data_IF_706646507817
#
_entry.id   IF_706646507817
#
_cell.length_a   1.000
_cell.length_b   1.000
_cell.length_c   1.000
_cell.angle_alpha   90.00
_cell.angle_beta   90.00
_cell.angle_gamma   90.00
#
_symmetry.space_group_name_H-M   'P 1'
#
loop_
_entity.id
_entity.type
_entity.pdbx_description
1 polymer ?
#
# COMPACT_ATOMS: atom_id res chain seq x y z
N UNK A 1 -18.49 10.24 -36.84
CA UNK A 1 -18.94 10.71 -34.75
C UNK A 1 -17.99 10.26 -34.31
N UNK A 2 -17.59 10.48 -33.37
CA UNK A 2 -16.23 10.01 -32.07
C UNK A 2 -16.83 8.68 -31.22
N UNK A 3 -16.04 8.21 -31.24
CA UNK A 3 -16.57 6.71 -30.61
C UNK A 3 -16.54 7.16 -29.11
N UNK A 4 -17.71 6.79 -28.19
CA UNK A 4 -17.68 7.10 -26.68
C UNK A 4 -16.84 5.72 -25.59
N UNK A 5 -16.73 5.67 -24.57
CA UNK A 5 -16.04 4.88 -23.90
C UNK A 5 -17.07 5.05 -22.63
N UNK A 6 -17.92 4.08 -21.94
CA UNK A 6 -18.66 4.18 -21.00
C UNK A 6 -17.85 3.65 -19.71
N UNK A 7 -16.90 4.47 -18.87
CA UNK A 7 -16.38 3.41 -17.77
C UNK A 7 -17.14 3.59 -16.14
N UNK A 8 -17.32 2.42 -16.28
CA UNK A 8 -17.61 2.64 -14.66
C UNK A 8 -17.38 2.49 -13.29
N UNK A 9 -17.27 3.41 -12.64
CA UNK A 9 -16.46 3.82 -11.25
C UNK A 9 -15.54 4.81 -11.94
N UNK A 10 -15.17 6.00 -10.62
CA UNK A 10 -14.40 7.06 -10.99
C UNK A 10 -13.13 6.49 -9.92
N UNK A 11 -12.83 5.36 -9.40
CA UNK A 11 -11.77 4.92 -9.07
C UNK A 11 -9.95 5.29 -9.73
N UNK A 12 -9.59 4.64 -9.33
CA UNK A 12 -8.26 4.88 -9.68
C UNK A 12 -8.34 3.77 -10.77
N UNK A 13 -8.63 2.83 -11.08
CA UNK A 13 -8.61 2.22 -12.67
C UNK A 13 -9.61 3.01 -13.90
N UNK A 14 -10.55 3.44 -13.51
CA UNK A 14 -11.49 4.28 -14.28
C UNK A 14 -10.86 5.59 -14.31
N UNK A 15 -10.44 6.27 -13.35
CA UNK A 15 -9.87 7.36 -13.80
C UNK A 15 -8.63 7.54 -14.87
N UNK A 16 -7.48 6.31 -14.92
CA UNK A 16 -6.75 6.43 -15.35
C UNK A 16 -6.76 5.70 -16.19
N UNK A 17 -7.89 4.61 -16.67
CA UNK A 17 -8.75 4.48 -18.12
C UNK A 17 -9.04 5.59 -18.86
N UNK A 18 -9.85 6.66 -18.87
CA UNK A 18 -10.61 7.66 -18.87
C UNK A 18 -9.31 8.63 -19.51
N UNK A 19 -8.13 8.94 -18.64
CA UNK A 19 -6.90 9.59 -19.15
C UNK A 19 -6.29 9.06 -20.01
N UNK A 20 -5.32 7.84 -20.31
CA UNK A 20 -5.24 7.35 -21.00
C UNK A 20 -5.71 7.31 -22.47
N UNK A 21 -7.64 7.15 -22.68
CA UNK A 21 -8.11 7.56 -23.46
C UNK A 21 -8.29 8.61 -24.09
N UNK A 22 -8.32 9.67 -23.28
CA UNK A 22 -7.83 11.03 -23.88
C UNK A 22 -6.54 11.53 -24.35
N UNK A 23 -5.16 11.06 -23.73
CA UNK A 23 -4.45 11.15 -24.51
C UNK A 23 -3.37 10.50 -25.71
N UNK A 24 -4.39 9.02 -25.67
CA UNK A 24 -3.71 8.03 -26.73
C UNK A 24 -4.53 7.39 -27.75
N UNK A 25 -6.09 8.40 -27.89
CA UNK A 25 -6.78 8.17 -28.80
C UNK A 25 -7.69 9.70 -29.28
N UNK A 26 -8.89 8.86 -30.25
CA UNK A 26 -9.82 9.54 -30.29
C UNK A 26 -11.37 9.48 -29.95
N UNK A 27 -10.79 8.59 -28.51
CA UNK A 27 -12.12 8.16 -27.96
C UNK A 27 -12.18 9.05 -26.75
N UNK A 28 -13.95 9.66 -26.29
CA UNK A 28 -14.13 10.41 -25.36
C UNK A 28 -14.92 9.42 -24.31
N UNK A 29 -14.16 9.63 -23.24
CA UNK A 29 -14.52 9.05 -21.95
C UNK A 29 -15.52 9.71 -21.44
N UNK A 30 -16.98 8.62 -20.61
CA UNK A 30 -18.33 9.47 -19.81
C UNK A 30 -17.67 8.38 -18.38
N UNK A 31 -17.19 9.11 -17.35
CA UNK A 31 -16.90 8.28 -16.66
C UNK A 31 -18.73 8.10 -15.51
N UNK A 32 -19.24 7.02 -14.98
CA UNK A 32 -20.24 6.81 -14.47
C UNK A 32 -20.17 6.57 -13.03
N UNK A 33 -20.02 7.78 -11.78
CA UNK A 33 -19.38 7.25 -10.40
C UNK A 33 -21.14 7.34 -9.92
N UNK A 34 -21.28 6.24 -8.58
CA UNK A 34 -22.19 6.71 -7.95
C UNK A 34 -21.85 7.36 -6.67
N UNK A 35 -21.20 7.71 -5.97
CA UNK A 35 -20.60 9.10 -4.84
C UNK A 35 -20.64 9.80 -5.31
N UNK A 36 -20.70 11.18 -4.47
CA UNK A 36 -20.74 12.36 -4.92
C UNK A 36 -18.82 13.23 -4.93
N UNK A 37 -18.27 11.74 -4.60
CA UNK A 37 -16.54 12.38 -4.94
C UNK A 37 -16.14 11.20 -5.75
N UNK A 38 -14.83 11.28 -5.82
CA UNK A 38 -14.27 10.44 -6.81
C UNK A 38 -12.75 9.36 -6.28
N UNK A 39 -12.37 9.10 -6.33
CA UNK A 39 -11.07 7.71 -5.70
C UNK A 39 -11.26 6.78 -5.41
N UNK A 40 -12.84 6.49 -5.50
CA UNK A 40 -13.56 4.99 -4.87
C UNK A 40 -12.28 4.51 -3.56
N UNK A 41 -12.06 3.06 -3.46
CA UNK A 41 -11.43 2.97 -1.85
C UNK A 41 -10.09 3.52 -2.28
N UNK A 42 -9.70 4.90 -2.73
CA UNK A 42 -8.18 5.10 -2.72
C UNK A 42 -8.83 7.01 -2.27
N UNK A 43 -10.19 7.15 -1.80
CA UNK A 43 -10.41 8.44 -1.65
C UNK A 43 -9.94 8.83 -0.03
N UNK A 44 -9.52 10.42 -0.33
CA UNK A 44 -9.46 10.69 1.25
C UNK A 44 -10.45 11.28 1.31
N UNK A 45 -10.70 11.57 2.92
CA UNK A 45 -12.01 12.55 3.27
C UNK A 45 -11.30 13.20 4.15
N UNK A 46 -12.20 14.45 3.82
CA UNK A 46 -12.11 15.62 5.07
C UNK A 46 -13.16 15.42 6.05
N UNK A 47 -12.59 15.45 7.23
CA UNK A 47 -13.12 15.19 8.72
C UNK A 47 -12.69 16.12 9.25
N UNK A 48 -13.65 17.53 9.52
CA UNK A 48 -12.89 18.71 10.62
C UNK A 48 -11.37 19.26 10.30
N UNK A 49 -11.15 19.17 8.94
CA UNK A 49 -10.28 19.33 8.36
C UNK A 49 -9.06 18.77 8.91
N UNK A 50 -9.08 17.16 8.93
CA UNK A 50 -8.51 15.88 8.95
C UNK A 50 -8.55 15.26 7.67
N UNK A 51 -7.17 14.80 7.60
CA UNK A 51 -7.69 13.75 5.75
C UNK A 51 -7.48 12.44 6.45
N UNK A 52 -8.69 11.74 6.37
CA UNK A 52 -8.54 10.40 6.38
C UNK A 52 -8.35 9.44 4.74
N UNK A 53 -7.51 8.67 5.02
CA UNK A 53 -7.84 7.88 4.12
C UNK A 53 -8.70 6.43 4.29
N UNK A 54 -9.30 6.33 3.40
CA UNK A 54 -10.33 5.11 3.31
C UNK A 54 -9.48 4.00 3.71
N UNK A 55 -7.95 3.36 3.15
CA UNK A 55 -7.42 2.27 3.65
C UNK A 55 -5.94 2.89 3.37
N UNK A 56 -5.04 2.06 3.87
CA UNK A 56 -3.76 1.98 3.84
C UNK A 56 -3.14 2.25 2.63
N UNK A 57 -3.16 3.60 1.70
CA UNK A 57 -2.43 3.53 0.51
C UNK A 57 -1.26 3.65 0.45
N UNK A 58 -0.39 3.56 -0.41
CA UNK A 58 0.99 3.91 -0.30
C UNK A 58 1.58 3.64 -1.91
N UNK A 59 1.76 4.82 -2.68
CA UNK A 59 2.36 4.73 -4.12
C UNK A 59 3.92 4.17 -3.77
N UNK A 60 3.62 3.12 -4.21
CA UNK A 60 4.61 1.95 -4.49
C UNK A 60 4.58 1.48 -5.66
N UNK A 61 5.16 0.95 -6.90
CA UNK A 61 5.38 0.12 -8.07
C UNK A 61 6.86 -0.63 -7.82
N UNK A 62 7.32 -1.26 -8.54
CA UNK A 62 8.26 -2.31 -9.37
C UNK A 62 8.21 -1.83 -10.61
N UNK A 63 7.04 -1.35 -11.01
CA UNK A 63 7.17 -1.05 -12.81
C UNK A 63 7.02 0.99 -12.99
N UNK A 64 8.36 0.34 -13.47
CA UNK A 64 9.10 2.71 -14.04
C UNK A 64 7.77 3.15 -14.43
N UNK A 65 7.17 2.10 -15.42
CA UNK A 65 5.99 2.73 -16.29
C UNK A 65 4.75 3.38 -15.61
N UNK A 66 4.90 2.40 -14.15
CA UNK A 66 3.75 3.29 -13.07
C UNK A 66 4.49 4.53 -12.08
N UNK A 67 5.45 4.04 -12.11
CA UNK A 67 6.22 5.62 -11.16
C UNK A 67 6.16 6.46 -11.82
N UNK A 68 6.36 6.76 -12.84
CA UNK A 68 6.56 7.87 -14.03
C UNK A 68 5.30 8.37 -14.40
N UNK A 69 4.19 7.24 -14.12
CA UNK A 69 3.05 8.01 -14.86
C UNK A 69 2.13 8.77 -13.58
N UNK A 70 2.15 8.17 -12.09
CA UNK A 70 1.90 9.05 -10.90
C UNK A 70 2.91 10.34 -11.23
N UNK A 71 4.40 10.41 -11.12
CA UNK A 71 4.86 11.41 -11.14
C UNK A 71 4.84 12.26 -12.44
N UNK A 72 3.84 11.95 -13.61
CA UNK A 72 3.82 13.04 -15.00
C UNK A 72 2.47 13.83 -14.26
N UNK A 73 1.66 13.07 -13.29
CA UNK A 73 0.54 13.80 -12.88
C UNK A 73 0.85 14.83 -11.41
N UNK A 74 1.60 14.20 -10.27
CA UNK A 74 1.88 14.95 -8.92
C UNK A 74 3.71 14.67 -9.30
N UNK A 75 4.26 15.76 -9.67
CA UNK A 75 5.82 15.82 -9.61
C UNK A 75 6.40 15.63 -7.99
N UNK A 76 7.58 14.66 -8.11
CA UNK A 76 8.05 14.85 -6.52
C UNK A 76 8.21 15.63 -6.38
N UNK A 77 8.60 16.39 -4.70
CA UNK A 77 8.78 17.69 -4.51
C UNK A 77 10.58 17.86 -4.36
N UNK A 78 11.08 19.14 -4.54
CA UNK A 78 12.28 19.47 -4.94
C UNK A 78 12.80 19.98 -3.56
N UNK A 79 11.88 20.33 -2.63
CA UNK A 79 12.00 20.60 -1.26
C UNK A 79 11.49 19.94 -0.15
N UNK A 80 11.78 20.13 1.45
CA UNK A 80 11.82 19.35 2.36
C UNK A 80 10.00 20.52 2.49
N UNK A 81 9.52 19.27 2.48
CA UNK A 81 7.97 20.02 3.17
C UNK A 81 8.00 20.74 4.70
N UNK A 82 7.20 21.34 5.31
CA UNK A 82 7.63 21.90 6.75
C UNK A 82 7.19 20.88 7.85
N UNK A 83 6.50 19.74 7.46
CA UNK A 83 6.82 18.55 8.44
C UNK A 83 8.10 17.57 8.28
N UNK A 84 8.87 17.62 7.35
CA UNK A 84 10.09 17.09 7.12
C UNK A 84 10.92 18.15 8.20
N UNK A 85 11.41 19.25 7.49
CA UNK A 85 12.12 20.07 8.78
C UNK A 85 11.81 20.31 9.76
N UNK A 86 10.14 20.08 10.50
CA UNK A 86 10.17 19.64 12.00
C UNK A 86 10.54 18.63 12.72
N UNK A 87 10.79 17.49 12.00
CA UNK A 87 10.91 16.28 12.65
C UNK A 87 12.10 15.82 11.89
N UNK A 88 13.05 16.37 11.54
CA UNK A 88 14.14 16.45 11.33
C UNK A 88 14.48 15.27 10.29
N UNK A 89 13.82 14.97 9.33
CA UNK A 89 13.54 14.01 8.68
C UNK A 89 14.46 14.11 7.37
N UNK A 90 15.41 13.08 6.79
CA UNK A 90 16.07 13.26 5.44
C UNK A 90 15.04 12.75 4.65
N UNK A 91 15.26 13.55 3.70
CA UNK A 91 14.35 12.66 2.91
C UNK A 91 14.93 13.10 1.85
N UNK A 92 14.95 12.12 0.49
CA UNK A 92 15.50 12.35 -1.31
C UNK A 92 14.38 13.28 -1.77
N UNK A 93 15.11 14.27 -2.33
CA UNK A 93 14.59 15.28 -3.43
C UNK A 93 14.65 15.26 -4.73
N UNK A 94 13.59 15.70 -5.53
CA UNK A 94 13.81 15.62 -6.94
C UNK A 94 15.23 16.60 -7.25
N UNK A 95 16.16 16.44 -8.13
CA UNK A 95 16.89 17.26 -8.81
C UNK A 95 16.58 18.11 -10.36
N UNK A 96 15.41 18.26 -10.68
CA UNK A 96 14.48 18.36 -11.79
C UNK A 96 14.73 20.14 -11.07
N UNK A 97 14.83 21.12 -12.25
CA UNK A 97 14.62 22.36 -11.72
C UNK A 97 13.40 22.81 -11.64
N UNK A 98 12.86 22.61 -11.69
CA UNK A 98 11.43 23.00 -11.82
C UNK A 98 10.37 22.02 -11.16
N UNK A 99 11.45 21.19 -10.19
CA UNK A 99 10.71 20.54 -9.10
C UNK A 99 9.85 21.11 -8.08
N UNK A 100 8.74 20.69 -7.63
CA UNK A 100 7.72 21.56 -6.83
C UNK A 100 8.26 22.20 -5.47
N UNK A 101 8.16 23.11 -4.98
CA UNK A 101 8.01 23.57 -3.00
C UNK A 101 7.00 22.94 -2.41
N UNK A 102 6.54 21.78 -1.70
CA UNK A 102 5.81 21.41 -1.42
C UNK A 102 4.73 22.57 -0.41
N UNK A 103 5.52 23.61 -0.12
CA UNK A 103 4.53 24.79 0.76
C UNK A 103 4.12 25.95 -0.14
N UNK A 104 4.40 25.85 -1.46
CA UNK A 104 3.99 26.75 -2.51
C UNK A 104 2.65 26.18 -3.24
N UNK A 105 2.85 24.87 -3.69
CA UNK A 105 2.21 24.42 -4.56
C UNK A 105 1.82 23.01 -3.94
N UNK A 106 0.37 22.53 -3.86
CA UNK A 106 -0.40 21.16 -3.43
C UNK A 106 -0.45 20.42 -4.29
N UNK A 107 0.37 20.37 -5.57
CA UNK A 107 0.21 19.81 -6.49
C UNK A 107 1.68 18.93 -6.99
N UNK A 108 2.04 18.09 -5.71
CA UNK A 108 3.13 17.53 -5.53
C UNK A 108 3.05 15.79 -4.65
N UNK A 109 3.66 15.17 -4.72
CA UNK A 109 4.02 13.76 -4.51
C UNK A 109 5.33 13.97 -3.31
N UNK A 110 4.85 13.48 -2.32
CA UNK A 110 6.16 13.44 -0.96
C UNK A 110 7.01 12.29 -1.23
N UNK A 111 7.75 12.07 -0.42
CA UNK A 111 8.42 10.59 -0.48
C UNK A 111 8.34 10.45 0.95
N UNK A 112 7.92 9.79 1.68
CA UNK A 112 7.88 9.27 2.92
C UNK A 112 8.31 7.91 3.36
N UNK A 113 9.12 8.40 4.67
CA UNK A 113 9.75 6.84 5.08
C UNK A 113 8.06 6.08 5.75
N UNK A 114 8.17 4.59 5.68
CA UNK A 114 7.73 4.04 6.28
C UNK A 114 7.47 3.93 7.72
N UNK A 115 6.79 4.60 8.75
CA UNK A 115 6.68 4.05 10.04
C UNK A 115 5.74 2.88 10.61
N UNK A 116 6.25 1.75 10.66
CA UNK A 116 5.31 0.53 10.56
C UNK A 116 5.36 0.15 11.91
N UNK A 117 4.46 -0.05 13.10
CA UNK A 117 4.80 -0.77 14.63
C UNK A 117 3.64 -1.81 15.17
N UNK A 118 3.99 -2.46 15.90
CA UNK A 118 2.53 -3.87 16.19
C UNK A 118 2.90 -3.18 17.94
N UNK A 119 1.56 -3.32 17.97
CA UNK A 119 1.19 -2.13 19.54
C UNK A 119 0.77 -3.63 20.64
N UNK A 120 1.42 -4.40 21.19
CA UNK A 120 1.65 -5.52 22.04
C UNK A 120 1.94 -5.20 23.75
N UNK A 121 1.20 -5.85 24.50
CA UNK A 121 1.68 -5.72 26.10
C UNK A 121 1.95 -4.63 26.55
N UNK A 122 1.06 -3.20 26.01
CA UNK A 122 1.52 -2.04 26.07
C UNK A 122 2.90 -1.47 25.25
N UNK A 123 3.92 -2.05 24.85
CA UNK A 123 4.77 -1.91 23.76
C UNK A 123 4.46 -1.56 22.54
N UNK A 124 5.35 -0.91 22.11
CA UNK A 124 5.55 -0.72 20.56
C UNK A 124 6.72 -1.89 20.04
N UNK A 125 6.94 -2.47 18.95
CA UNK A 125 7.41 -3.38 18.19
C UNK A 125 7.73 -2.67 16.93
N UNK A 126 9.06 -2.89 16.49
CA UNK A 126 9.09 -2.47 15.22
C UNK A 126 8.65 -3.45 13.85
N UNK A 127 7.97 -2.89 13.08
CA UNK A 127 7.47 -4.21 12.02
C UNK A 127 8.40 -3.70 10.81
N UNK A 128 9.06 -5.07 10.16
CA UNK A 128 8.99 -6.27 10.76
C UNK A 128 9.44 -6.42 12.14
N UNK A 129 9.38 -7.21 12.60
CA UNK A 129 10.03 -7.81 14.52
C UNK A 129 11.22 -8.00 14.32
N UNK A 130 11.86 -7.40 14.47
CA UNK A 130 13.66 -7.31 15.20
C UNK A 130 14.05 -7.37 16.39
N UNK A 131 14.97 -8.58 16.77
CA UNK A 131 15.42 -8.94 18.03
C UNK A 131 16.17 -8.13 18.19
N UNK A 132 16.27 -6.82 18.69
CA UNK A 132 16.91 -5.96 19.18
C UNK A 132 16.36 -5.92 20.69
N UNK A 133 17.13 -5.08 21.01
CA UNK A 133 17.11 -4.54 22.93
C UNK A 133 16.08 -4.35 23.06
N UNK A 134 15.17 -3.60 22.25
CA UNK A 134 13.50 -3.05 22.97
C UNK A 134 12.66 -4.21 22.49
N UNK A 135 12.77 -5.41 21.66
CA UNK A 135 12.30 -6.45 21.59
C UNK A 135 11.98 -7.21 23.07
N UNK A 136 13.65 -7.71 23.56
CA UNK A 136 13.69 -8.52 24.83
C UNK A 136 13.13 -7.78 25.80
N UNK A 137 13.79 -5.59 25.96
CA UNK A 137 12.80 -6.01 26.86
C UNK A 137 11.24 -5.68 27.07
N UNK A 138 10.53 -5.44 26.00
CA UNK A 138 8.76 -5.73 25.56
C UNK A 138 8.82 -7.34 25.81
N UNK A 139 9.03 -8.04 25.18
CA UNK A 139 8.76 -9.32 25.88
C UNK A 139 9.02 -9.90 26.58
N UNK A 140 10.32 -9.34 27.31
CA UNK A 140 11.14 -10.27 28.88
C UNK A 140 11.55 -11.55 28.32
N UNK A 141 12.71 -11.71 28.84
CA UNK A 141 13.68 -13.02 28.41
C UNK A 141 12.95 -14.08 28.82
N UNK A 142 12.12 -14.53 29.42
CA UNK A 142 11.24 -15.72 29.50
C UNK A 142 10.67 -16.50 27.99
N UNK A 143 9.82 -15.25 28.01
CA UNK A 143 8.71 -15.31 26.97
C UNK A 143 10.28 -15.39 24.89
N UNK A 144 11.19 -14.88 24.89
CA UNK A 144 12.23 -15.00 24.47
C UNK A 144 12.63 -16.90 24.38
N UNK A 145 12.98 -17.01 25.47
CA UNK A 145 13.66 -18.12 25.64
C UNK A 145 12.32 -18.86 25.25
N UNK A 146 11.37 -19.10 25.08
CA UNK A 146 9.89 -19.85 24.96
C UNK A 146 10.10 -19.74 23.67
N UNK A 147 10.28 -18.72 23.11
CA UNK A 147 10.18 -18.40 20.99
C UNK A 147 11.28 -19.14 20.79
N UNK A 148 12.60 -19.19 21.08
CA UNK A 148 13.54 -19.57 20.51
C UNK A 148 13.28 -21.34 20.69
N UNK A 149 13.16 -21.98 21.70
CA UNK A 149 12.94 -23.17 22.26
C UNK A 149 11.61 -23.50 21.12
N UNK A 150 10.64 -22.74 20.90
CA UNK A 150 9.87 -23.34 20.17
C UNK A 150 10.19 -23.41 18.30
N UNK A 151 11.01 -22.38 17.77
CA UNK A 151 11.61 -22.17 17.02
C UNK A 151 12.56 -23.72 16.45
N UNK A 152 13.20 -23.88 17.28
CA UNK A 152 14.07 -24.74 17.73
C UNK A 152 13.38 -26.00 16.94
N UNK A 153 12.25 -26.57 18.24
CA UNK A 153 11.17 -27.21 17.59
C UNK A 153 10.62 -27.41 16.37
N UNK A 154 10.51 -26.20 16.26
CA UNK A 154 10.01 -26.50 14.35
C UNK A 154 10.77 -26.68 13.46
N UNK A 155 12.41 -26.50 13.94
CA UNK A 155 13.19 -26.69 12.91
C UNK A 155 13.38 -28.40 12.86
N UNK A 156 13.71 -29.00 14.25
CA UNK A 156 13.70 -30.49 14.28
C UNK A 156 12.48 -30.87 13.77
N UNK A 157 11.13 -30.93 14.15
CA UNK A 157 9.91 -31.47 13.59
C UNK A 157 9.26 -30.37 12.80
N UNK A 158 9.79 -30.54 11.72
CA UNK A 158 8.50 -29.47 10.91
C UNK A 158 7.33 -30.10 10.28
N UNK A 159 6.26 -29.60 10.50
CA UNK A 159 4.99 -30.02 9.92
C UNK A 159 5.56 -30.51 8.46
N UNK A 160 4.85 -31.56 7.78
CA UNK A 160 5.69 -32.01 6.30
C UNK A 160 4.91 -31.73 5.27
N UNK A 161 3.20 -31.90 5.31
CA UNK A 161 2.22 -31.47 4.64
C UNK A 161 1.81 -30.02 5.03
N UNK A 162 2.40 -28.89 4.90
CA UNK A 162 1.79 -27.55 5.07
C UNK A 162 0.43 -27.41 4.31
N UNK A 163 -0.78 -27.59 4.62
CA UNK A 163 -2.06 -27.13 4.18
C UNK A 163 -2.73 -25.88 4.68
N UNK A 164 -2.09 -25.24 5.98
CA UNK A 164 -3.01 -24.19 6.21
C UNK A 164 -1.67 -23.01 5.97
N UNK A 165 -2.10 -21.69 6.19
CA UNK A 165 -1.41 -20.70 6.51
C UNK A 165 -0.98 -20.78 8.35
N UNK A 166 -1.34 -20.99 8.84
CA UNK A 166 -1.13 -21.32 10.51
C UNK A 166 0.29 -22.42 10.18
N UNK A 167 0.28 -23.83 9.39
CA UNK A 167 1.35 -24.48 9.55
C UNK A 167 2.37 -24.23 8.96
N UNK A 168 2.28 -23.01 7.71
CA UNK A 168 2.95 -22.11 7.22
C UNK A 168 3.98 -21.51 8.51
N UNK A 169 3.14 -20.56 8.55
CA UNK A 169 3.92 -19.72 9.86
C UNK A 169 4.64 -20.47 10.98
N UNK A 170 3.80 -21.96 11.17
CA UNK A 170 4.84 -22.45 12.09
C UNK A 170 6.23 -22.70 12.25
N UNK A 171 5.90 -23.30 10.48
CA UNK A 171 7.26 -23.95 10.43
C UNK A 171 8.43 -22.87 10.23
N UNK A 172 8.37 -21.61 9.83
CA UNK A 172 9.11 -20.47 10.01
C UNK A 172 9.78 -20.30 10.60
N UNK A 173 8.48 -19.67 11.68
CA UNK A 173 8.25 -18.78 12.58
C UNK A 173 8.62 -19.38 14.33
N UNK A 174 8.57 -20.73 14.38
CA UNK A 174 7.96 -21.42 15.51
C UNK A 174 6.51 -20.73 15.98
N UNK A 175 5.92 -21.89 16.99
CA UNK A 175 4.44 -21.95 17.10
C UNK A 175 4.59 -20.21 18.25
N UNK A 176 5.24 -20.38 18.92
CA UNK A 176 5.14 -19.11 20.13
C UNK A 176 5.42 -17.75 19.56
N UNK A 177 6.18 -17.49 18.22
CA UNK A 177 6.30 -16.94 18.02
C UNK A 177 4.74 -16.27 16.92
N UNK A 178 4.26 -17.59 16.10
CA UNK A 178 3.08 -16.63 15.24
C UNK A 178 1.95 -17.02 16.33
N UNK A 179 2.07 -17.51 17.56
CA UNK A 179 0.81 -16.96 18.63
C UNK A 179 0.87 -15.46 19.17
N UNK A 180 2.17 -15.19 19.05
CA UNK A 180 2.57 -13.97 19.59
C UNK A 180 2.13 -12.64 18.69
N UNK A 181 2.61 -12.69 17.32
CA UNK A 181 2.29 -11.45 16.56
C UNK A 181 1.35 -12.07 15.21
N UNK A 182 1.23 -13.38 14.73
CA UNK A 182 0.43 -13.02 13.70
C UNK A 182 -0.74 -13.67 13.56
N UNK A 183 -1.02 -14.74 14.44
CA UNK A 183 -2.30 -15.28 14.36
C UNK A 183 -3.58 -14.37 14.80
N UNK A 184 -3.39 -13.55 15.62
CA UNK A 184 -4.73 -12.84 16.14
C UNK A 184 -4.98 -11.50 15.40
N UNK A 185 -3.83 -10.94 14.80
CA UNK A 185 -3.70 -10.15 13.58
C UNK A 185 -4.71 -10.51 12.22
N UNK A 186 -4.03 -11.88 11.92
CA UNK A 186 -4.52 -12.18 10.54
C UNK A 186 -5.56 -12.27 10.51
N UNK A 187 -6.39 -13.38 12.21
CA UNK A 187 -7.36 -13.91 12.43
C UNK A 187 -8.61 -12.56 12.25
N UNK A 188 -8.13 -11.57 12.42
CA UNK A 188 -9.05 -10.03 13.09
C UNK A 188 -8.96 -9.49 11.30
N UNK A 189 -7.96 -9.71 10.31
CA UNK A 189 -7.73 -9.07 8.99
C UNK A 189 -8.44 -9.45 8.33
N UNK A 190 -8.89 -10.72 8.34
CA UNK A 190 -9.33 -11.45 7.44
C UNK A 190 -10.87 -12.15 7.82
N UNK A 191 -11.30 -12.41 8.79
CA UNK A 191 -12.46 -12.73 9.95
C UNK A 191 -12.07 -14.53 9.91
N UNK A 192 -11.40 -15.09 9.61
CA UNK A 192 -11.42 -16.40 9.11
C UNK A 192 -9.63 -17.00 10.12
N UNK A 193 -9.99 -18.35 10.74
CA UNK A 193 -8.86 -18.85 11.05
C UNK A 193 -7.71 -19.02 10.48
N UNK A 194 -6.75 -18.76 10.95
CA UNK A 194 -5.36 -19.08 10.11
C UNK A 194 -5.04 -20.48 9.44
N UNK A 195 -6.00 -21.61 10.22
CA UNK A 195 -5.78 -22.49 9.46
C UNK A 195 -6.81 -23.42 8.53
N UNK A 196 -7.99 -22.56 8.00
CA UNK A 196 -8.60 -22.48 7.25
C UNK A 196 -8.06 -21.40 5.55
N UNK A 197 -7.36 -20.54 6.01
CA UNK A 197 -6.19 -19.90 5.13
C UNK A 197 -5.52 -21.08 4.65
N UNK A 198 -5.12 -21.17 3.04
CA UNK A 198 -3.93 -22.27 2.49
C UNK A 198 -2.56 -21.58 2.40
N UNK A 199 -1.64 -22.12 3.06
CA UNK A 199 -0.44 -22.20 3.09
C UNK A 199 0.13 -21.08 1.81
N UNK A 200 -0.57 -21.03 0.28
CA UNK A 200 0.13 -21.02 -0.67
C UNK A 200 0.06 -19.34 -0.79
N UNK A 201 -0.99 -18.91 -0.15
CA UNK A 201 -1.08 -17.33 0.61
C UNK A 201 -0.06 -16.67 1.28
N UNK A 202 0.54 -17.49 2.68
CA UNK A 202 1.58 -17.37 3.03
C UNK A 202 2.95 -17.34 2.23
N UNK A 203 3.22 -18.06 1.27
CA UNK A 203 4.27 -18.25 0.13
C UNK A 203 4.37 -17.59 -0.28
N UNK A 204 3.64 -16.77 -1.11
CA UNK A 204 3.31 -15.45 -1.87
C UNK A 204 3.94 -14.66 -0.96
N UNK A 205 3.59 -14.27 -0.46
CA UNK A 205 3.85 -12.73 0.40
C UNK A 205 4.56 -13.01 1.06
N UNK A 206 5.34 -13.85 2.37
CA UNK A 206 6.52 -13.90 3.06
C UNK A 206 7.44 -14.82 2.03
N UNK A 207 7.78 -14.42 0.90
CA UNK A 207 9.36 -14.97 0.17
C UNK A 207 10.28 -14.00 0.63
N UNK A 208 11.09 -15.15 1.04
CA UNK A 208 12.81 -15.31 1.14
C UNK A 208 12.98 -14.56 2.90
N UNK A 209 11.94 -14.26 3.73
CA UNK A 209 11.91 -13.94 4.97
C UNK A 209 12.62 -15.65 5.70
N UNK A 210 14.05 -16.04 5.94
CA UNK A 210 14.52 -16.53 7.11
C UNK A 210 14.84 -16.17 8.59
N UNK A 211 14.08 -16.74 9.22
CA UNK A 211 15.11 -16.09 10.54
C UNK A 211 16.80 -16.46 10.67
N UNK A 212 16.67 -17.92 9.80
CA UNK A 212 18.19 -18.18 10.10
C UNK A 212 18.99 -16.97 9.15
N UNK A 213 18.69 -16.59 8.19
CA UNK A 213 19.34 -15.32 7.76
C UNK A 213 19.44 -14.09 8.48
N UNK A 214 18.38 -13.71 9.27
CA UNK A 214 17.93 -12.66 9.81
C UNK A 214 19.18 -12.82 11.48
N UNK A 215 18.95 -14.30 12.10
CA UNK A 215 19.94 -14.64 12.98
C UNK A 215 21.39 -13.89 12.68
N UNK A 216 22.02 -14.78 11.45
CA UNK A 216 22.97 -14.54 10.76
C UNK A 216 23.68 -13.18 10.47
N UNK A 217 22.56 -12.61 10.07
CA UNK A 217 22.62 -11.27 9.91
C UNK A 217 23.21 -10.49 11.61
N UNK A 218 22.62 -10.89 12.36
CA UNK A 218 22.68 -9.96 14.27
C UNK A 218 23.90 -10.39 14.59
N UNK A 219 24.34 -11.68 14.28
CA UNK A 219 25.23 -12.17 14.33
C UNK A 219 26.75 -11.50 13.91
N UNK A 220 26.23 -11.09 12.64
CA UNK A 220 27.43 -10.32 12.06
C UNK A 220 27.17 -8.60 12.59
N UNK A 221 26.37 -8.32 13.26
CA UNK A 221 25.96 -6.70 13.35
C UNK A 221 26.97 -6.34 14.63
N UNK A 222 26.17 -7.51 15.30
CA UNK A 222 27.35 -7.77 16.97
C UNK A 222 28.73 -7.75 16.81
N UNK A 223 28.93 -8.34 15.83
CA UNK A 223 31.02 -8.36 15.47
C UNK A 223 31.34 -7.53 14.79
N UNK A 224 30.83 -5.90 14.78
CA UNK A 224 31.22 -4.68 14.03
C UNK A 224 31.17 -4.60 12.60
N UNK A 225 30.77 -5.55 11.55
CA UNK A 225 30.30 -5.34 10.39
C UNK A 225 29.20 -5.26 9.86
N UNK A 226 29.22 -3.56 10.08
CA UNK A 226 28.19 -2.82 9.37
C UNK A 226 28.04 -3.17 7.68
N UNK A 227 27.79 -4.80 7.40
CA UNK A 227 27.27 -5.28 5.86
C UNK A 227 26.21 -5.97 5.52
N UNK A 228 25.55 -5.19 4.49
CA UNK A 228 24.39 -5.60 3.53
C UNK A 228 23.15 -5.46 4.40
N UNK A 229 22.32 -4.47 3.56
CA UNK A 229 20.60 -4.52 4.27
C UNK A 229 20.35 -5.71 3.95
N UNK A 230 19.15 -6.50 4.77
CA UNK A 230 18.39 -7.66 4.76
C UNK A 230 17.82 -7.20 3.93
N UNK A 231 17.58 -8.06 2.34
CA UNK A 231 16.32 -7.84 1.33
C UNK A 231 15.02 -8.44 2.29
N UNK A 232 14.20 -7.81 3.11
CA UNK A 232 13.11 -8.03 2.96
C UNK A 232 12.53 -7.34 2.50
N UNK A 233 11.32 -7.90 2.12
CA UNK A 233 10.38 -7.36 0.68
C UNK A 233 9.47 -6.02 1.30
N UNK A 234 10.31 -5.30 2.67
CA UNK A 234 9.37 -4.11 3.10
C UNK A 234 10.24 -3.29 2.31
N UNK A 235 9.04 -2.58 1.56
CA UNK A 235 9.09 -0.92 1.21
C UNK A 235 9.48 0.31 2.54
N UNK A 236 10.95 0.81 2.42
CA UNK A 236 11.12 1.41 3.39
C UNK A 236 10.54 2.47 3.50
N UNK A 237 10.78 3.31 1.78
CA UNK A 237 10.31 4.24 1.30
C UNK A 237 8.98 4.44 0.33
N UNK A 238 7.90 5.63 0.07
CA UNK A 238 6.91 5.30 -0.26
C UNK A 238 6.58 6.88 -0.81
N UNK A 239 5.71 7.08 -2.27
CA UNK A 239 5.42 8.27 -2.44
C UNK A 239 4.20 8.69 -1.95
N UNK A 240 3.23 9.42 -1.57
CA UNK A 240 2.11 9.97 -0.73
C UNK A 240 2.18 11.49 -1.49
N UNK A 241 0.74 11.83 -1.93
CA UNK A 241 0.35 12.89 -2.53
C UNK A 241 0.09 13.82 -1.33
N UNK A 242 0.47 15.13 -1.64
CA UNK A 242 0.84 15.56 0.19
C UNK A 242 -1.02 15.99 0.63
N UNK A 243 -2.42 16.14 0.20
CA UNK A 243 -3.29 15.53 0.75
C UNK A 243 -3.95 14.54 0.85
N UNK A 244 -2.84 12.81 0.48
CA UNK A 244 -3.16 11.99 0.38
C UNK A 244 -3.79 10.98 -0.68
N UNK A 245 -4.06 9.58 -0.73
CA UNK A 245 -4.41 9.45 -2.51
C UNK A 245 -5.68 9.81 -2.84
N UNK A 246 -6.52 10.28 -2.50
CA UNK A 246 -7.62 10.87 -3.11
C UNK A 246 -7.36 12.02 -4.10
N UNK A 247 -6.20 12.74 -3.40
CA UNK A 247 -5.75 13.57 -4.17
C UNK A 247 -5.10 13.66 -5.72
N UNK A 248 -4.57 12.12 -5.78
CA UNK A 248 -4.24 11.81 -7.01
C UNK A 248 -5.24 11.39 -7.96
N UNK A 249 -6.52 11.24 -7.09
CA UNK A 249 -7.48 10.69 -8.29
C UNK A 249 -8.05 12.26 -8.07
N UNK A 250 -8.08 13.37 -7.89
CA UNK A 250 -8.88 14.12 -7.91
C UNK A 250 -8.19 15.40 -8.86
N UNK A 251 -6.51 14.73 -8.90
CA UNK A 251 -5.69 15.71 -10.04
C UNK A 251 -6.10 15.35 -11.34
N UNK A 252 -6.10 13.47 -11.17
CA UNK A 252 -6.38 13.05 -12.78
C UNK A 252 -8.17 13.27 -13.24
N UNK A 253 -8.57 13.51 -12.02
CA UNK A 253 -10.04 14.01 -12.36
C UNK A 253 -10.49 15.37 -13.51
N UNK A 254 -9.70 16.20 -12.50
CA UNK A 254 -9.48 17.80 -13.32
C UNK A 254 -9.12 17.27 -14.56
N UNK A 255 -7.87 16.29 -14.81
CA UNK A 255 -6.88 16.82 -16.35
C UNK A 255 -8.00 15.68 -16.91
N UNK A 256 -8.72 15.02 -17.22
CA UNK A 256 -9.83 14.08 -17.74
C UNK A 256 -11.03 15.25 -17.92
N UNK A 257 -11.59 15.94 -16.93
CA UNK A 257 -12.25 16.94 -17.60
C UNK A 257 -12.42 17.91 -18.38
N UNK A 258 -10.57 18.69 -18.02
CA UNK A 258 -10.00 19.46 -18.56
C UNK A 258 -9.65 19.17 -20.38
N UNK A 259 -9.49 17.85 -20.50
CA UNK A 259 -8.98 17.23 -21.83
C UNK A 259 -10.05 16.80 -22.35
N UNK A 260 -11.36 16.93 -22.19
CA UNK A 260 -13.28 16.78 -22.72
C UNK A 260 -13.78 15.85 -22.05
N UNK A 261 -12.76 14.47 -21.28
CA UNK A 261 -13.77 14.23 -20.62
C UNK A 261 -14.72 14.42 -19.68
N UNK A 262 -16.00 13.05 -19.28
CA UNK A 262 -16.87 14.11 -18.92
C UNK A 262 -17.21 12.71 -17.41
N UNK A 263 -17.38 13.26 -15.94
CA UNK A 263 -17.45 12.48 -15.21
C UNK A 263 -19.37 12.79 -14.54
N UNK A 264 -19.97 12.08 -14.38
CA UNK A 264 -21.52 11.91 -14.04
C UNK A 264 -21.80 11.25 -12.61
N UNK A 265 -22.33 11.52 -12.20
CA UNK A 265 -22.84 11.32 -11.01
C UNK A 265 -24.09 10.54 -11.29
N UNK A 266 -24.03 9.08 -10.98
CA UNK A 266 -25.26 8.20 -11.39
C UNK A 266 -26.18 8.32 -9.88
N UNK A 267 -27.74 8.82 -10.57
CA UNK A 267 -28.65 8.63 -9.25
C UNK A 267 -29.10 7.13 -9.31
N UNK A 268 -29.19 6.62 -7.98
CA UNK A 268 -29.97 5.29 -7.22
C UNK A 268 -31.00 4.89 -7.83
N UNK A 269 -31.27 3.85 -8.73
CA UNK A 269 -30.92 3.00 -8.65
C UNK A 269 -29.78 2.89 -10.48
N UNK A 270 -28.28 2.51 -10.56
CA UNK A 270 -27.88 3.10 -11.30
C UNK A 270 -27.56 2.10 -12.73
N UNK A 271 -28.37 1.03 -12.50
CA UNK A 271 -28.30 -0.18 -13.57
C UNK A 271 -29.56 0.41 -14.48
N UNK A 272 -30.47 1.30 -14.19
CA UNK A 272 -31.75 2.08 -15.10
C UNK A 272 -30.59 3.26 -16.21
N UNK A 273 -29.86 4.14 -15.43
CA UNK A 273 -29.00 4.50 -15.92
C UNK A 273 -28.12 4.40 -17.33
N UNK A 274 -27.48 2.83 -16.91
CA UNK A 274 -26.55 2.56 -17.36
C UNK A 274 -27.53 1.95 -18.87
N UNK A 275 -28.79 1.30 -18.39
CA UNK A 275 -29.56 0.84 -19.75
C UNK A 275 -29.63 2.05 -20.87
N UNK A 276 -30.20 2.97 -20.28
CA UNK A 276 -30.13 4.41 -21.06
C UNK A 276 -29.09 4.55 -21.36
N UNK A 277 -27.80 4.72 -21.29
CA UNK A 277 -26.58 5.33 -22.06
C UNK A 277 -26.05 4.35 -22.87
N UNK A 278 -26.24 2.80 -23.03
CA UNK A 278 -25.67 1.98 -23.30
C UNK A 278 -26.37 1.65 -24.96
N UNK A 279 -27.63 1.79 -24.63
CA UNK A 279 -28.45 1.17 -25.56
C UNK A 279 -28.88 1.99 -27.33
N UNK A 280 -27.80 3.19 -27.45
CA UNK A 280 -28.00 3.70 -28.34
C UNK A 280 -26.61 4.02 -29.63
N UNK A 281 -25.70 3.48 -29.13
CA UNK A 281 -23.77 3.42 -29.80
C UNK A 281 -23.03 2.54 -29.09
N UNK A 282 -22.19 1.96 -30.04
CA UNK A 282 -21.29 1.02 -29.84
C UNK A 282 -20.37 1.67 -28.94
N UNK A 283 -20.21 0.94 -27.12
CA UNK A 283 -19.98 1.10 -25.99
C UNK A 283 -18.62 0.15 -25.74
N UNK A 284 -18.03 0.63 -25.42
CA UNK A 284 -16.84 0.09 -24.58
C UNK A 284 -17.17 0.13 -22.93
N UNK A 285 -17.18 -1.36 -22.56
CA UNK A 285 -17.45 -1.57 -21.07
C UNK A 285 -16.15 -1.58 -20.45
N UNK A 286 -15.24 -0.57 -19.49
CA UNK A 286 -14.57 -1.10 -18.35
C UNK A 286 -15.10 -0.64 -17.25
N UNK A 287 -14.67 -2.22 -16.11
CA UNK A 287 -15.19 -1.76 -15.09
C UNK A 287 -13.98 -1.75 -14.32
N UNK A 288 -13.86 -0.86 -13.07
CA UNK A 288 -13.05 -0.27 -12.42
C UNK A 288 -13.32 -1.00 -10.45
#
# INVERSE_FOLDING_TARGET
MAKKAIIIGAGPAGLTAAYELLTRTDIEPVILEENDFVGGISATLDYKHNKIDMGGHRFFSKSERVMDWWLSILPLQGKPAEDDILLAREVELSSAADAPDPEKTDKVMLKRHRLSRIYYLKTFFSYPVSLNMDTIKGLGLWRMCKIGCSYLKALAFPIKDEKSLQDFMINRFGRELYLTFFKDHTEKLWGIDCSKISAEWGAQRIKGISILKVLKQMAKNISGNKGGAVETSFIDCFFYPKFGPGHMCQSVAGLVEEKGGKIKGLPAPWEKAFLLYALDKPVILVYS
#
